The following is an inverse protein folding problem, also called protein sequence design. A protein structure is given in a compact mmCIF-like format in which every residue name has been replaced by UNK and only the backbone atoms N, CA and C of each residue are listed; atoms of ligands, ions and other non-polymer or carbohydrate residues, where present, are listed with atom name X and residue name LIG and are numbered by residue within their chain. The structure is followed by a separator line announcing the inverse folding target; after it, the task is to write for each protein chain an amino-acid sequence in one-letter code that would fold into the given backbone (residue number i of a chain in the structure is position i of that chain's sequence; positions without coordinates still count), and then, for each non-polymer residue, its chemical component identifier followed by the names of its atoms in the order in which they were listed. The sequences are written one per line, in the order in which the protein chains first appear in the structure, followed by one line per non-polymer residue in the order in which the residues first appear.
data_IF_030669241659
#
_entry.id   IF_030669241659
#
_cell.length_a   1.000
_cell.length_b   1.000
_cell.length_c   1.000
_cell.angle_alpha   90.00
_cell.angle_beta   90.00
_cell.angle_gamma   90.00
#
_symmetry.space_group_name_H-M   'P 1'
#
loop_
_entity.id
_entity.type
_entity.pdbx_description
1 polymer ?
#
# COMPACT_ATOMS: atom_id res chain seq x y z
N UNK A 1 1.84 -8.16 5.97
CA UNK A 1 1.04 -9.17 5.86
C UNK A 1 0.76 -9.36 4.01
N UNK A 2 0.22 -10.30 3.56
CA UNK A 2 -0.59 -10.88 1.96
C UNK A 2 -1.52 -11.46 2.33
N UNK A 3 -2.61 -11.07 1.83
CA UNK A 3 -4.43 -11.92 1.95
C UNK A 3 -4.09 -11.43 0.11
N UNK A 4 -4.99 -12.62 -0.19
CA UNK A 4 -5.56 -12.62 -1.33
C UNK A 4 -7.36 -12.62 -1.14
N UNK A 5 -8.30 -11.68 -2.25
CA UNK A 5 -9.34 -10.78 -1.57
C UNK A 5 -10.09 -11.46 -3.37
N UNK A 6 -9.61 -12.65 -3.72
CA UNK A 6 -10.41 -13.14 -5.17
C UNK A 6 -10.03 -12.99 -6.07
N UNK A 7 -9.46 -11.71 -6.53
CA UNK A 7 -9.07 -11.40 -7.99
C UNK A 7 -7.34 -10.47 -7.95
N UNK A 8 -7.27 -10.18 -6.63
CA UNK A 8 -6.09 -9.69 -6.27
C UNK A 8 -5.83 -9.60 -4.89
N UNK A 9 -4.76 -9.47 -4.69
CA UNK A 9 -3.69 -9.66 -3.36
C UNK A 9 -3.63 -7.68 -2.29
N UNK A 10 -3.80 -7.62 -1.63
CA UNK A 10 -3.98 -6.68 -0.43
C UNK A 10 -2.65 -7.28 0.59
N UNK A 11 -1.68 -6.20 0.00
CA UNK A 11 0.34 -6.68 0.87
C UNK A 11 -0.34 -5.47 1.80
N UNK A 12 -0.04 -5.45 3.19
CA UNK A 12 0.54 -4.59 3.99
C UNK A 12 2.18 -4.16 3.57
N UNK A 13 2.79 -3.29 4.15
CA UNK A 13 3.93 -2.85 3.57
C UNK A 13 4.49 -1.89 4.14
N UNK A 14 5.37 -2.51 5.59
CA UNK A 14 5.54 -1.57 6.67
C UNK A 14 6.86 -0.78 5.78
N UNK A 15 7.43 1.02 5.83
CA UNK A 15 8.55 1.78 5.36
C UNK A 15 8.56 2.60 6.41
N UNK A 16 9.65 2.37 7.19
CA UNK A 16 9.98 3.13 8.41
C UNK A 16 8.61 3.43 9.46
N UNK A 17 8.19 4.40 9.09
CA UNK A 17 6.92 4.75 10.59
C UNK A 17 5.78 4.32 9.55
N UNK A 18 5.69 4.31 8.50
CA UNK A 18 4.11 4.35 7.80
C UNK A 18 4.30 2.56 7.13
N UNK A 19 2.67 2.52 7.31
CA UNK A 19 2.30 1.35 7.07
C UNK A 19 1.42 1.98 5.72
N UNK A 20 1.62 1.16 4.22
CA UNK A 20 1.50 1.09 3.05
C UNK A 20 0.73 -0.16 2.80
N UNK A 21 -0.44 0.18 2.33
CA UNK A 21 -1.68 -0.76 1.67
C UNK A 21 -1.64 -0.87 0.24
N UNK A 22 -0.91 -2.16 -0.40
CA UNK A 22 -0.49 -2.11 -1.87
C UNK A 22 -1.79 -3.20 -2.42
N UNK A 23 -2.50 -2.96 -3.75
CA UNK A 23 -3.27 -3.60 -4.05
C UNK A 23 -2.71 -4.26 -5.45
N UNK A 24 -2.45 -5.22 -6.01
CA UNK A 24 -2.07 -5.74 -6.59
C UNK A 24 -2.36 -7.37 -7.14
N UNK A 25 -2.62 -7.84 -8.59
CA UNK A 25 -2.48 -9.14 -9.19
C UNK A 25 -1.38 -9.72 -8.91
N UNK A 26 -0.35 -9.12 -8.61
CA UNK A 26 1.26 -10.20 -8.64
C UNK A 26 1.32 -10.18 -7.26
N UNK A 27 1.53 -11.29 -6.63
CA UNK A 27 1.96 -11.60 -5.27
C UNK A 27 3.43 -11.45 -4.54
N UNK A 28 3.57 -10.69 -4.02
CA UNK A 28 4.85 -11.06 -3.15
C UNK A 28 5.27 -11.10 -1.52
N UNK A 29 5.72 -12.72 -1.39
CA UNK A 29 6.03 -13.08 0.01
C UNK A 29 6.26 -12.11 0.86
N UNK A 30 5.92 -12.21 2.48
CA UNK A 30 6.17 -11.56 3.22
C UNK A 30 8.10 -11.40 3.34
N UNK A 31 8.34 -10.72 4.09
CA UNK A 31 10.14 -10.35 4.02
C UNK A 31 10.48 -9.95 2.56
N UNK A 32 10.03 -10.23 1.59
CA UNK A 32 10.46 -9.80 0.37
C UNK A 32 11.00 -8.21 0.53
N UNK A 33 11.91 -7.48 -0.18
CA UNK A 33 11.93 -5.69 -0.22
C UNK A 33 11.70 -5.52 -1.49
N UNK A 34 10.67 -4.86 -1.82
CA UNK A 34 9.84 -3.97 -2.98
C UNK A 34 9.79 -2.70 -3.20
N UNK A 35 10.22 -2.09 -4.18
CA UNK A 35 9.68 -0.68 -4.73
C UNK A 35 8.57 -0.29 -4.86
N UNK A 36 7.85 0.52 -5.06
CA UNK A 36 6.41 1.83 -5.21
C UNK A 36 7.41 2.86 -6.16
N UNK A 37 6.82 3.32 -7.32
CA UNK A 37 6.55 4.26 -7.86
C UNK A 37 5.60 4.47 -8.18
N UNK A 38 5.81 6.47 -7.53
CA UNK A 38 3.78 7.25 -7.80
C UNK A 38 4.09 8.36 -8.43
N UNK A 39 3.19 8.49 -9.61
CA UNK A 39 3.23 9.63 -10.24
C UNK A 39 2.68 10.79 -10.01
N UNK A 40 3.18 12.01 -10.37
CA UNK A 40 2.22 13.39 -9.70
C UNK A 40 1.20 13.13 -9.58
N UNK A 41 0.52 12.08 -10.76
CA UNK A 41 -1.24 12.67 -11.08
C UNK A 41 -1.90 11.43 -10.35
N UNK A 42 -0.88 10.42 -9.24
CA UNK A 42 -1.78 9.27 -8.93
C UNK A 42 -2.14 10.07 -7.02
N UNK A 43 -1.50 11.23 -6.90
CA UNK A 43 -1.35 11.41 -5.51
C UNK A 43 -2.76 12.46 -5.30
N UNK A 44 -3.36 11.97 -4.17
CA UNK A 44 -5.09 12.44 -3.61
C UNK A 44 -4.45 13.70 -2.83
N UNK A 45 -4.23 14.61 -2.66
CA UNK A 45 -3.88 15.13 -1.15
C UNK A 45 -5.25 15.58 -0.70
N UNK A 46 -5.83 14.96 1.01
CA UNK A 46 -7.18 14.80 1.64
C UNK A 46 -6.63 15.93 2.81
N UNK A 47 -7.48 17.04 3.24
CA UNK A 47 -7.68 17.67 4.48
C UNK A 47 -7.84 16.46 5.72
N UNK A 48 -6.59 16.67 6.78
CA UNK A 48 -6.41 16.08 7.87
C UNK A 48 -8.34 16.39 8.43
N UNK A 49 -8.36 15.48 9.03
CA UNK A 49 -9.75 15.40 9.77
C UNK A 49 -9.10 16.39 10.80
N UNK A 50 -10.18 17.17 11.31
CA UNK A 50 -9.41 17.87 13.07
C UNK A 50 -10.95 17.68 13.88
N UNK A 51 -10.09 16.77 14.80
CA UNK A 51 -11.22 16.16 15.75
C UNK A 51 -11.39 18.01 16.56
N UNK A 52 -12.95 18.31 16.41
CA UNK A 52 -13.43 19.16 16.97
C UNK A 52 -13.64 18.88 18.80
#
# INVERSE_FOLDING_TARGET
SVTFKGVHYEMTVKDMDMEWMVHSTIMKPVGTEIGMTVIPENIHIMKKVMDK
#
